data_IF_115846451251
#
_entry.id   IF_115846451251
#
_cell.length_a   1.000
_cell.length_b   1.000
_cell.length_c   1.000
_cell.angle_alpha   90.00
_cell.angle_beta   90.00
_cell.angle_gamma   90.00
#
_symmetry.space_group_name_H-M   'P 1'
#
loop_
_entity.id
_entity.type
_entity.pdbx_description
1 polymer ?
#
# COMPACT_ATOMS: atom_id res chain seq x y z
N UNK A 1 4.66 -14.44 -1.90
CA UNK A 1 4.99 -14.09 -1.07
C UNK A 1 6.44 -14.54 -0.35
N UNK A 2 7.02 -15.01 -1.17
CA UNK A 2 8.14 -16.11 -0.64
C UNK A 2 9.71 -14.57 -0.55
N UNK A 3 9.68 -13.30 -0.86
CA UNK A 3 10.89 -13.13 -0.98
C UNK A 3 11.11 -12.17 0.56
N UNK A 4 12.13 -11.81 0.55
CA UNK A 4 12.42 -11.14 2.41
C UNK A 4 11.48 -10.01 2.11
N UNK A 5 10.95 -9.06 3.69
CA UNK A 5 10.51 -8.12 3.23
C UNK A 5 11.11 -6.35 2.77
N UNK A 6 12.17 -6.31 2.95
CA UNK A 6 13.29 -5.47 2.45
C UNK A 6 14.38 -5.42 0.92
N UNK A 7 13.02 -6.52 0.38
CA UNK A 7 14.51 -6.75 -1.40
C UNK A 7 13.25 -6.60 -1.77
N UNK A 8 11.74 -6.21 -1.96
CA UNK A 8 11.07 -5.96 -3.34
C UNK A 8 10.47 -4.97 -3.16
N UNK A 9 10.31 -4.33 -4.87
CA UNK A 9 9.47 -3.31 -5.01
C UNK A 9 8.24 -2.32 -4.16
N UNK A 10 8.67 -1.45 -3.16
CA UNK A 10 7.43 -1.07 -2.32
C UNK A 10 6.32 -0.50 -2.68
N UNK A 11 5.39 -1.46 -3.23
CA UNK A 11 4.02 -1.40 -3.20
C UNK A 11 3.13 -1.57 -1.61
N UNK A 12 1.83 -0.88 -1.77
CA UNK A 12 1.15 -1.34 -0.98
C UNK A 12 0.96 -2.63 -0.30
N UNK A 13 1.34 -2.56 1.05
CA UNK A 13 1.00 -4.14 1.39
C UNK A 13 1.66 -5.11 0.14
N UNK A 14 2.90 -5.22 -0.21
CA UNK A 14 3.36 -5.69 -1.03
C UNK A 14 2.94 -6.34 -2.39
N UNK A 15 1.66 -6.06 -2.51
CA UNK A 15 0.28 -6.53 -3.63
C UNK A 15 1.40 -5.67 -5.09
N UNK A 16 0.69 -6.85 -6.43
CA UNK A 16 1.03 -6.54 -7.78
C UNK A 16 1.06 -5.08 -8.16
N UNK A 17 2.19 -4.22 -8.78
CA UNK A 17 2.24 -3.31 -9.25
C UNK A 17 1.49 -3.61 -10.73
N UNK A 18 0.14 -2.46 -11.01
CA UNK A 18 -1.01 -2.78 -12.08
C UNK A 18 -0.76 -2.08 -12.59
N UNK A 19 -1.08 -1.12 -13.94
CA UNK A 19 -1.42 -0.24 -15.07
C UNK A 19 -2.55 -0.25 -15.57
N UNK A 20 -3.03 -1.67 -15.23
CA UNK A 20 -4.54 -1.71 -15.95
C UNK A 20 -5.31 -1.86 -15.02
N UNK A 21 -6.87 -1.37 -14.52
CA UNK A 21 -7.64 -1.53 -13.44
C UNK A 21 -8.41 -2.56 -13.93
N UNK A 22 -9.17 -3.17 -14.86
CA UNK A 22 -9.56 -4.10 -15.39
C UNK A 22 -9.68 -5.91 -14.18
N UNK A 23 -10.33 -6.06 -14.44
CA UNK A 23 -10.54 -7.25 -13.31
C UNK A 23 -10.24 -6.97 -12.11
N UNK A 24 -10.04 -6.11 -11.69
CA UNK A 24 -9.53 -5.83 -9.90
C UNK A 24 -11.19 -5.45 -8.63
N UNK A 25 -11.01 -6.45 -8.08
CA UNK A 25 -11.92 -6.26 -6.78
C UNK A 25 -11.97 -4.68 -6.12
N UNK A 26 -10.36 -4.39 -5.74
CA UNK A 26 -10.06 -3.11 -4.89
C UNK A 26 -8.98 -2.50 -5.46
N UNK A 27 -8.59 -0.88 -6.00
CA UNK A 27 -7.58 -0.44 -5.83
C UNK A 27 -7.42 0.56 -5.27
N UNK A 28 -5.87 -0.15 -4.73
CA UNK A 28 -5.07 1.18 -4.33
C UNK A 28 -4.12 2.35 -4.83
N UNK A 29 -4.64 3.52 -4.97
CA UNK A 29 -4.27 4.78 -5.16
C UNK A 29 -3.68 5.52 -4.27
N UNK A 30 -2.72 6.07 -3.81
CA UNK A 30 -2.14 7.27 -3.64
C UNK A 30 -1.81 8.67 -4.53
N UNK A 31 -2.01 9.43 -3.84
CA UNK A 31 -2.49 10.71 -4.32
C UNK A 31 -1.06 11.92 -3.70
N UNK A 32 -0.23 12.34 -4.09
CA UNK A 32 1.02 12.42 -3.26
C UNK A 32 0.92 14.28 -3.63
N UNK A 33 -0.23 14.75 -2.96
CA UNK A 33 -0.90 16.11 -2.93
C UNK A 33 -0.72 16.90 -1.86
N UNK A 34 -0.09 18.26 -1.52
CA UNK A 34 -0.88 19.06 -0.42
C UNK A 34 -0.61 20.40 -0.79
N UNK A 35 -0.83 20.36 -1.89
CA UNK A 35 -0.59 21.94 -2.21
C UNK A 35 -1.81 23.10 -1.46
N UNK A 36 -2.91 22.48 -0.98
CA UNK A 36 -3.93 23.24 0.01
C UNK A 36 -3.72 23.13 1.17
N UNK A 37 -2.57 22.81 1.45
CA UNK A 37 -1.81 23.18 3.19
C UNK A 37 -1.85 24.84 3.50
N UNK A 38 -2.48 25.14 4.39
CA UNK A 38 -2.01 26.73 5.08
C UNK A 38 -0.91 26.46 6.19
N UNK A 39 -0.08 25.44 6.69
CA UNK A 39 0.58 25.76 7.56
C UNK A 39 1.97 24.50 7.41
N UNK A 40 1.37 23.34 7.99
CA UNK A 40 2.74 22.34 7.65
C UNK A 40 2.82 21.41 6.68
N UNK A 41 3.31 21.57 5.77
CA UNK A 41 3.71 21.03 4.20
C UNK A 41 4.19 19.37 4.47
N UNK A 42 4.00 18.71 3.92
CA UNK A 42 5.00 17.14 3.69
C UNK A 42 4.12 16.04 3.39
N UNK A 43 2.46 16.54 3.55
CA UNK A 43 2.13 15.44 3.27
C UNK A 43 2.03 14.42 1.58
N UNK A 44 2.61 15.28 0.54
CA UNK A 44 2.88 14.63 -0.65
C UNK A 44 3.86 13.57 -0.60
N UNK A 45 4.72 13.43 0.83
CA UNK A 45 5.41 12.15 0.96
C UNK A 45 4.54 10.99 0.99
N UNK A 46 3.36 11.05 2.01
CA UNK A 46 3.05 10.25 2.81
C UNK A 46 2.29 8.82 1.50
N UNK A 47 2.10 8.90 0.75
CA UNK A 47 1.83 7.76 -0.13
C UNK A 47 3.52 7.11 -0.65
N UNK A 48 4.18 7.77 -0.60
CA UNK A 48 5.26 6.87 -0.89
C UNK A 48 5.78 6.29 0.41
N UNK A 49 5.87 6.96 1.54
CA UNK A 49 5.81 6.37 2.86
C UNK A 49 5.17 5.33 3.45
N UNK A 50 3.84 5.22 3.34
CA UNK A 50 2.49 4.03 3.68
C UNK A 50 3.05 2.94 2.98
N UNK A 51 3.63 3.22 1.54
CA UNK A 51 3.68 1.80 0.89
C UNK A 51 5.02 0.96 1.94
N UNK A 52 6.07 1.76 1.62
CA UNK A 52 7.16 1.79 2.56
C UNK A 52 7.34 0.52 3.98
N UNK A 53 6.54 1.56 4.99
CA UNK A 53 6.01 1.05 6.25
C UNK A 53 4.67 -0.41 5.61
N UNK A 54 4.15 -0.28 4.81
CA UNK A 54 2.96 -1.42 4.87
C UNK A 54 3.93 -3.13 4.57
N UNK A 55 4.84 -2.81 3.86
CA UNK A 55 5.85 -3.94 3.59
C UNK A 55 5.91 -4.79 5.17
N UNK A 56 5.66 -4.53 5.85
CA UNK A 56 5.46 -5.26 7.37
C UNK A 56 4.17 -5.75 7.69
N UNK A 57 3.42 -5.02 7.19
CA UNK A 57 2.01 -6.07 7.11
C UNK A 57 2.13 -7.30 6.69
N UNK A 58 1.13 -8.27 7.37
CA UNK A 58 0.83 -9.76 7.02
C UNK A 58 -0.53 -10.13 6.06
N UNK A 59 -0.86 -11.42 5.46
CA UNK A 59 -2.20 -11.50 4.54
C UNK A 59 -3.43 -11.60 4.95
N UNK A 60 -3.14 -11.89 6.41
CA UNK A 60 -4.06 -11.98 7.72
C UNK A 60 -4.69 -11.06 8.52
N UNK A 61 -5.54 -10.19 8.53
CA UNK A 61 -5.82 -9.27 9.85
C UNK A 61 -6.50 -10.02 11.45
N UNK A 62 -5.40 -9.96 11.81
CA UNK A 62 -4.80 -10.75 13.32
C UNK A 62 -6.24 -10.14 14.10
N UNK A 63 -7.06 -9.37 14.27
CA UNK A 63 -8.28 -9.35 14.71
C UNK A 63 -9.41 -9.88 14.54
N UNK A 64 -9.72 -9.76 13.65
CA UNK A 64 -10.79 -10.73 12.12
C UNK A 64 -10.19 -11.85 12.12
N UNK A 65 -8.76 -12.38 11.72
CA UNK A 65 -8.87 -13.31 11.13
C UNK A 65 -9.26 -13.34 9.28
N UNK A 66 -9.58 -12.15 8.73
CA UNK A 66 -9.77 -12.11 7.70
C UNK A 66 -8.54 -12.57 6.86
N UNK A 67 -8.48 -13.17 5.67
CA UNK A 67 -7.14 -12.95 4.59
C UNK A 67 -8.17 -13.16 3.37
N UNK A 68 -7.95 -11.47 2.99
CA UNK A 68 -8.37 -11.66 1.91
C UNK A 68 -8.13 -11.48 0.33
N UNK A 69 -6.71 -12.96 0.09
CA UNK A 69 -6.19 -13.49 -0.84
C UNK A 69 -6.66 -15.31 -1.13
N UNK A 70 -7.74 -15.26 -0.23
CA UNK A 70 -7.98 -17.09 0.46
C UNK A 70 -9.39 -17.07 0.57
N UNK A 71 -9.46 -17.63 -0.24
CA UNK A 71 -11.46 -17.82 -0.60
C UNK A 71 -11.90 -18.47 0.52
#
# INVERSE_FOLDING_TARGET
>A
MQQLRFTELATFMRVPLVSDLTDLDIGIVGIPYDGGLTARTGARYGPREVRNQSSLMRAINVATGARPFER
#
